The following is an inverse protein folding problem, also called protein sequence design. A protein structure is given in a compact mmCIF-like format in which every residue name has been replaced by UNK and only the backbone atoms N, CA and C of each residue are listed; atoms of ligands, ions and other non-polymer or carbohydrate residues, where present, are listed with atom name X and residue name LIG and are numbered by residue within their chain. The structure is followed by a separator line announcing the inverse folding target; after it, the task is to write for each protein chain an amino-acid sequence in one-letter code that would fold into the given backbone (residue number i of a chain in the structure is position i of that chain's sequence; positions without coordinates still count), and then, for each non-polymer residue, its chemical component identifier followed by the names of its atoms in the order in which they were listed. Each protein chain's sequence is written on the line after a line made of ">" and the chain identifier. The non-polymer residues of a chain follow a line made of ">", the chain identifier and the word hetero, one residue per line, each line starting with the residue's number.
data_IF_820893229916
#
_entry.id   IF_820893229916
#
_cell.length_a   1.000
_cell.length_b   1.000
_cell.length_c   1.000
_cell.angle_alpha   90.00
_cell.angle_beta   90.00
_cell.angle_gamma   90.00
#
_symmetry.space_group_name_H-M   'P 1'
#
loop_
_entity.id
_entity.type
_entity.pdbx_description
1 polymer ?
#
# COMPACT_ATOMS: atom_id res chain seq x y z
N UNK A 1 -4.12 -4.69 -19.67
CA UNK A 1 -3.37 -4.38 -18.06
C UNK A 1 -3.05 -5.38 -17.71
N UNK A 2 -1.94 -4.73 -16.94
CA UNK A 2 -0.92 -5.44 -16.25
C UNK A 2 -1.28 -6.64 -15.36
N UNK A 3 -0.54 -7.85 -15.12
CA UNK A 3 -0.82 -8.45 -13.84
C UNK A 3 0.25 -7.71 -12.61
N UNK A 4 -0.47 -7.80 -11.79
CA UNK A 4 0.01 -7.00 -10.58
C UNK A 4 2.00 -7.83 -10.34
N UNK A 5 2.38 -9.04 -10.82
CA UNK A 5 3.76 -9.27 -11.00
C UNK A 5 4.22 -8.50 -12.28
N UNK A 6 3.83 -7.84 -12.86
CA UNK A 6 4.38 -7.20 -13.83
C UNK A 6 5.03 -6.09 -13.49
N UNK A 7 4.08 -5.30 -12.70
CA UNK A 7 4.45 -3.92 -11.65
C UNK A 7 5.74 -4.42 -10.71
N UNK A 8 5.76 -5.18 -10.12
CA UNK A 8 6.75 -5.59 -9.13
C UNK A 8 7.98 -5.18 -9.68
N UNK A 9 9.02 -4.63 -8.20
CA UNK A 9 10.75 -4.81 -9.20
C UNK A 9 10.97 -6.05 -8.99
N UNK A 10 11.83 -6.16 -10.20
CA UNK A 10 12.76 -6.97 -10.28
C UNK A 10 13.33 -8.48 -8.61
N UNK A 11 13.93 -6.90 -8.08
CA UNK A 11 14.85 -7.48 -6.94
C UNK A 11 13.89 -8.11 -5.78
N UNK A 12 12.24 -7.70 -5.88
CA UNK A 12 11.18 -8.16 -5.28
C UNK A 12 10.65 -9.02 -5.57
N UNK A 13 10.59 -9.42 -6.74
CA UNK A 13 10.10 -10.86 -7.32
C UNK A 13 11.16 -11.95 -6.87
N UNK A 14 12.38 -11.64 -6.53
CA UNK A 14 13.63 -12.65 -6.51
C UNK A 14 13.82 -13.03 -5.12
N UNK A 15 12.75 -12.39 -3.95
CA UNK A 15 13.20 -12.32 -2.60
C UNK A 15 12.47 -13.53 -2.32
N UNK A 16 12.68 -14.29 -0.97
CA UNK A 16 12.16 -15.51 -0.38
C UNK A 16 11.77 -15.01 0.84
N UNK A 17 10.81 -15.12 0.90
CA UNK A 17 9.55 -14.78 1.73
C UNK A 17 10.33 -14.90 3.59
N UNK A 18 10.82 -14.28 4.57
CA UNK A 18 11.43 -15.11 5.55
C UNK A 18 10.24 -15.97 6.54
N UNK A 19 10.32 -17.11 6.51
CA UNK A 19 9.61 -18.21 7.00
C UNK A 19 10.82 -18.27 8.79
N UNK A 20 9.59 -18.08 9.15
CA UNK A 20 9.62 -18.59 11.21
C UNK A 20 9.24 -19.62 11.36
N UNK A 21 9.84 -20.65 11.99
CA UNK A 21 9.22 -21.84 12.72
C UNK A 21 7.68 -22.03 13.10
N UNK A 22 7.48 -20.95 13.56
CA UNK A 22 6.27 -20.31 14.29
C UNK A 22 5.37 -20.16 12.84
N UNK A 23 5.79 -19.73 11.99
CA UNK A 23 4.78 -20.27 10.79
C UNK A 23 4.59 -21.46 10.10
N UNK A 24 5.32 -22.12 10.11
CA UNK A 24 5.32 -23.49 9.35
C UNK A 24 5.11 -24.31 10.36
N UNK A 25 4.36 -24.40 11.49
CA UNK A 25 3.83 -25.17 12.97
C UNK A 25 2.67 -24.97 13.02
N UNK A 26 2.03 -26.15 12.46
CA UNK A 26 0.48 -25.98 13.01
C UNK A 26 0.07 -27.25 13.75
N UNK A 27 0.08 -26.92 15.14
CA UNK A 27 -0.05 -28.00 16.54
C UNK A 27 -0.41 -27.24 17.47
N UNK A 28 -1.37 -28.18 18.13
CA UNK A 28 -1.69 -27.64 19.60
C UNK A 28 -1.37 -28.79 20.95
N UNK A 29 -0.80 -28.34 22.12
CA UNK A 29 -0.51 -29.41 22.87
C UNK A 29 0.85 -29.87 22.92
N UNK A 30 1.47 -28.56 22.44
CA UNK A 30 3.24 -28.67 22.28
C UNK A 30 3.89 -27.78 23.34
N UNK A 31 4.93 -28.32 23.65
CA UNK A 31 5.84 -27.13 23.97
C UNK A 31 6.95 -26.65 22.77
N UNK A 32 6.85 -24.95 23.01
CA UNK A 32 7.51 -24.72 21.40
C UNK A 32 8.57 -24.23 22.24
N UNK A 33 9.77 -24.62 21.36
CA UNK A 33 11.25 -24.66 21.98
C UNK A 33 11.91 -24.02 20.62
N UNK A 34 10.83 -23.58 19.66
CA UNK A 34 11.95 -22.58 18.31
C UNK A 34 12.35 -21.32 18.53
N UNK A 35 11.76 -20.51 19.51
CA UNK A 35 12.03 -18.92 19.54
C UNK A 35 12.48 -18.36 21.02
N UNK A 36 13.53 -17.61 21.16
CA UNK A 36 14.09 -17.17 22.39
C UNK A 36 13.08 -16.32 22.95
N UNK A 37 11.93 -16.74 23.34
CA UNK A 37 11.03 -16.14 24.24
C UNK A 37 10.62 -15.86 25.48
N UNK A 38 9.96 -15.09 26.24
CA UNK A 38 10.46 -15.18 27.55
C UNK A 38 9.57 -16.40 28.08
N UNK A 39 10.19 -16.34 29.36
CA UNK A 39 9.32 -18.05 29.93
C UNK A 39 8.84 -17.25 30.98
N UNK A 40 8.63 -15.92 31.28
CA UNK A 40 7.32 -15.48 32.33
C UNK A 40 6.18 -15.38 31.81
N UNK A 41 4.93 -15.83 32.46
CA UNK A 41 3.86 -15.73 31.42
C UNK A 41 3.41 -14.35 31.68
N UNK A 42 3.04 -13.73 30.58
CA UNK A 42 2.55 -12.24 30.46
C UNK A 42 1.48 -12.42 29.30
N UNK A 43 0.77 -11.47 28.85
CA UNK A 43 0.09 -11.44 27.53
C UNK A 43 0.96 -10.85 26.68
N UNK A 44 1.90 -10.75 26.87
CA UNK A 44 3.11 -10.31 25.66
C UNK A 44 4.36 -10.89 25.24
N UNK A 45 4.55 -12.19 26.54
CA UNK A 45 5.76 -12.87 26.64
C UNK A 45 6.02 -13.84 25.19
N UNK A 46 4.99 -13.96 24.36
CA UNK A 46 5.42 -14.92 23.05
C UNK A 46 5.57 -13.87 22.27
N UNK A 47 6.34 -14.54 20.65
CA UNK A 47 6.23 -13.65 19.32
C UNK A 47 4.45 -13.71 18.53
N UNK A 48 4.42 -12.55 18.04
CA UNK A 48 3.05 -12.51 17.87
C UNK A 48 2.85 -13.36 16.01
N UNK A 49 1.57 -13.46 15.80
CA UNK A 49 2.02 -14.06 14.32
C UNK A 49 2.26 -13.08 13.19
N UNK A 50 3.15 -13.22 12.31
CA UNK A 50 3.35 -12.56 11.68
C UNK A 50 2.33 -12.38 10.47
N UNK A 51 1.83 -13.26 10.14
CA UNK A 51 0.52 -12.94 9.16
C UNK A 51 -0.45 -12.30 9.87
N UNK A 52 -0.42 -11.89 10.80
CA UNK A 52 -1.57 -11.78 11.66
C UNK A 52 -3.56 -12.33 11.22
N UNK A 53 -2.94 -13.64 11.58
CA UNK A 53 -3.97 -14.41 10.60
C UNK A 53 -5.48 -14.07 11.50
N UNK A 54 -5.34 -14.08 12.73
CA UNK A 54 -6.43 -14.11 13.12
C UNK A 54 -7.50 -12.19 12.63
N UNK A 55 -6.42 -10.92 13.32
CA UNK A 55 -6.71 -10.08 12.66
C UNK A 55 -7.77 -9.73 11.44
N UNK A 56 -6.86 -10.53 10.66
CA UNK A 56 -7.07 -10.23 9.13
C UNK A 56 -8.10 -11.26 8.92
N UNK A 57 -8.51 -12.14 9.94
CA UNK A 57 -9.97 -12.40 9.52
C UNK A 57 -11.10 -12.13 10.08
N UNK A 58 -10.65 -11.22 11.19
CA UNK A 58 -12.15 -9.95 11.69
C UNK A 58 -11.89 -9.14 10.47
N UNK A 59 -11.39 -8.41 10.24
CA UNK A 59 -11.63 -7.40 8.79
C UNK A 59 -12.08 -7.93 8.02
N UNK A 60 -11.76 -9.68 7.17
CA UNK A 60 -12.25 -9.20 6.45
C UNK A 60 -13.48 -9.40 6.59
N UNK A 61 -14.08 -10.35 7.84
CA UNK A 61 -15.39 -10.67 8.08
C UNK A 61 -16.23 -9.19 7.57
N UNK A 62 -15.76 -8.03 8.46
CA UNK A 62 -16.23 -7.19 8.68
C UNK A 62 -16.29 -6.08 7.63
N UNK A 63 -15.50 -5.87 6.51
CA UNK A 63 -15.36 -5.45 5.14
C UNK A 63 -16.05 -6.36 4.23
N UNK A 64 -16.06 -7.77 4.66
CA UNK A 64 -16.68 -8.51 3.46
C UNK A 64 -15.17 -8.60 2.27
N UNK A 65 -13.95 -8.72 2.62
CA UNK A 65 -13.23 -8.94 1.74
C UNK A 65 -12.50 -9.80 1.74
N UNK A 66 -11.44 -10.98 1.09
CA UNK A 66 -11.28 -12.13 1.47
C UNK A 66 -9.62 -11.79 2.16
N UNK A 67 -9.20 -12.65 3.22
CA UNK A 67 -7.85 -12.67 4.01
C UNK A 67 -6.80 -11.97 2.69
N UNK A 68 -6.54 -13.00 1.84
CA UNK A 68 -5.69 -13.04 0.76
C UNK A 68 -5.91 -11.66 0.17
N UNK A 69 -6.71 -10.61 0.04
CA UNK A 69 -6.49 -9.49 -0.38
C UNK A 69 -6.24 -8.18 1.13
N UNK A 70 -5.74 -8.79 1.89
CA UNK A 70 -5.63 -8.23 3.27
C UNK A 70 -3.79 -7.96 3.34
N UNK A 71 -4.05 -6.95 3.60
CA UNK A 71 -2.27 -6.42 3.92
C UNK A 71 -2.83 -5.12 5.55
N UNK A 72 -2.05 -5.84 6.60
CA UNK A 72 -2.00 -4.77 7.67
C UNK A 72 -0.89 -4.05 7.77
N UNK A 73 -0.79 -3.09 8.65
CA UNK A 73 -0.10 -2.03 8.80
C UNK A 73 -0.33 -1.10 9.73
N UNK A 74 1.04 -0.54 10.09
CA UNK A 74 0.95 0.58 11.36
C UNK A 74 0.28 1.55 11.17
N UNK A 75 -1.22 2.17 10.77
CA UNK A 75 -1.54 3.16 9.66
C UNK A 75 -1.27 3.07 8.36
N UNK A 76 -1.48 4.14 7.45
CA UNK A 76 -1.49 3.92 5.66
C UNK A 76 0.02 4.75 5.60
N UNK A 77 0.78 4.99 6.13
CA UNK A 77 2.00 5.79 6.07
C UNK A 77 2.83 4.33 5.42
N UNK A 78 3.11 4.05 6.95
CA UNK A 78 3.83 2.26 6.58
C UNK A 78 3.32 1.40 4.80
N UNK A 79 2.29 1.19 5.08
CA UNK A 79 1.68 1.10 3.93
C UNK A 79 1.76 1.40 2.73
N UNK A 80 1.70 2.80 2.25
CA UNK A 80 2.38 3.56 1.33
C UNK A 80 3.72 3.80 0.87
N UNK A 81 4.92 3.19 1.91
CA UNK A 81 6.13 3.28 2.00
C UNK A 81 6.54 2.07 1.78
N UNK A 82 5.94 0.92 1.96
CA UNK A 82 5.77 -0.37 1.19
C UNK A 82 5.59 -0.77 0.09
N UNK A 83 4.50 -0.28 -0.24
CA UNK A 83 3.90 0.00 -2.07
C UNK A 83 4.99 0.68 -2.64
N UNK A 84 5.19 1.79 -2.60
CA UNK A 84 6.18 2.56 -3.17
C UNK A 84 7.74 1.33 -3.57
N UNK A 85 8.07 0.90 -2.42
CA UNK A 85 9.22 0.18 -2.35
C UNK A 85 9.01 -1.28 -2.88
N UNK A 86 7.49 -1.66 -3.09
CA UNK A 86 7.66 -2.88 -3.70
C UNK A 86 7.28 -2.96 -5.47
N UNK A 87 7.04 -1.61 -5.88
CA UNK A 87 6.55 -1.33 -7.44
C UNK A 87 7.83 -0.37 -7.88
N UNK A 88 8.23 0.67 -7.65
CA UNK A 88 9.21 2.10 -7.70
C UNK A 88 10.54 1.28 -7.52
N UNK A 89 11.29 1.35 -8.84
CA UNK A 89 12.38 1.86 -8.86
C UNK A 89 13.25 2.81 -8.68
N UNK A 90 14.14 3.45 -7.41
CA UNK A 90 14.47 4.58 -7.16
C UNK A 90 15.37 4.82 -8.18
N UNK A 91 15.41 6.25 -8.37
CA UNK A 91 16.43 7.15 -9.59
C UNK A 91 15.40 6.87 -10.79
N UNK A 92 14.15 5.96 -11.46
CA UNK A 92 13.79 5.45 -12.76
C UNK A 92 12.15 6.05 -12.56
N UNK A 93 11.43 5.09 -11.91
CA UNK A 93 10.49 5.03 -11.39
C UNK A 93 9.47 6.32 -10.91
N UNK A 94 8.29 7.10 -11.65
CA UNK A 94 8.01 8.06 -10.58
C UNK A 94 6.28 7.34 -10.44
N UNK A 95 5.71 8.75 -9.37
CA UNK A 95 4.47 8.46 -8.94
C UNK A 95 3.96 9.95 -9.18
N UNK A 96 2.42 9.88 -9.25
CA UNK A 96 1.65 10.79 -9.17
C UNK A 96 1.16 11.09 -7.85
N UNK A 97 0.41 12.38 -7.35
CA UNK A 97 0.29 12.87 -6.33
C UNK A 97 -0.54 14.39 -6.99
N UNK A 98 -1.68 14.92 -5.93
CA UNK A 98 -2.45 15.89 -6.18
C UNK A 98 -2.06 16.94 -4.72
N UNK A 99 -2.08 18.45 -5.61
CA UNK A 99 -1.93 19.21 -4.47
C UNK A 99 -3.22 19.94 -4.53
N UNK A 100 -3.89 20.66 -3.28
CA UNK A 100 -3.26 20.54 -2.05
C UNK A 100 -3.85 18.85 -1.57
N UNK A 101 -2.77 18.20 -1.26
CA UNK A 101 -3.03 16.51 -0.84
C UNK A 101 -2.48 15.93 0.71
N UNK A 102 -2.36 14.99 0.82
CA UNK A 102 -1.63 14.52 1.75
C UNK A 102 -0.53 14.22 1.76
N UNK A 103 0.51 15.16 2.60
CA UNK A 103 2.21 15.10 1.94
C UNK A 103 3.15 14.24 2.43
N UNK A 104 2.43 13.19 3.22
CA UNK A 104 3.34 11.84 2.93
C UNK A 104 3.41 10.92 2.12
N UNK A 105 2.48 10.86 0.69
CA UNK A 105 2.97 10.77 -0.61
C UNK A 105 4.20 11.46 -0.60
N UNK A 106 4.29 12.44 -0.81
CA UNK A 106 5.42 12.92 -1.54
C UNK A 106 6.61 12.74 -0.61
N UNK A 107 6.36 12.49 0.59
CA UNK A 107 7.58 12.39 1.40
C UNK A 107 8.40 11.16 1.56
N UNK A 108 6.91 10.11 1.31
CA UNK A 108 7.71 8.16 1.25
C UNK A 108 8.00 8.22 -0.19
N UNK A 109 7.94 9.28 -1.35
CA UNK A 109 8.25 9.11 -2.47
C UNK A 109 9.97 9.59 -2.64
N UNK A 110 10.06 10.52 -2.09
CA UNK A 110 11.65 11.52 -1.74
C UNK A 110 12.70 10.62 -1.00
N UNK A 111 12.00 9.81 0.29
CA UNK A 111 12.74 8.75 0.76
C UNK A 111 13.23 7.35 0.22
N UNK A 112 12.53 7.29 -0.80
CA UNK A 112 12.66 5.96 -1.68
C UNK A 112 13.48 6.42 -3.04
N UNK A 113 13.51 8.00 -2.96
CA UNK A 113 14.47 7.95 -4.45
C UNK A 113 13.51 8.06 -5.48
N UNK A 114 12.28 7.91 -5.47
CA UNK A 114 11.19 8.08 -6.65
C UNK A 114 10.70 8.97 -6.43
N UNK A 115 10.78 9.96 -7.86
CA UNK A 115 10.16 11.23 -8.64
C UNK A 115 8.70 11.20 -8.52
N UNK A 116 8.38 12.13 -7.65
CA UNK A 116 6.86 12.63 -7.26
C UNK A 116 6.51 13.65 -8.02
N UNK A 117 5.48 13.40 -8.94
CA UNK A 117 4.99 14.77 -9.82
C UNK A 117 3.55 14.92 -8.94
N UNK A 118 3.55 16.60 -8.78
CA UNK A 118 2.46 17.06 -8.05
C UNK A 118 1.40 17.77 -9.42
N UNK A 119 0.69 17.24 -8.84
CA UNK A 119 -0.50 18.06 -9.64
C UNK A 119 -1.18 18.70 -9.27
N UNK A 120 -1.49 20.12 -9.81
CA UNK A 120 -2.25 21.32 -8.74
C UNK A 120 -3.90 20.31 -9.12
N UNK A 121 -4.62 20.33 -8.31
CA UNK A 121 -6.29 20.52 -8.56
C UNK A 121 -6.72 21.55 -8.88
N UNK A 122 -7.75 21.77 -9.21
CA UNK A 122 -8.10 22.44 -10.03
C UNK A 122 -8.82 23.76 -8.81
N UNK A 123 -9.96 24.70 -9.19
CA UNK A 123 -11.21 25.79 -8.03
C UNK A 123 -12.37 24.82 -7.30
N UNK A 124 -12.66 23.72 -8.03
CA UNK A 124 -13.12 23.02 -7.30
C UNK A 124 -12.55 21.60 -6.19
N UNK A 125 -11.09 21.64 -6.39
CA UNK A 125 -10.31 20.81 -5.96
C UNK A 125 -10.25 19.33 -6.78
N UNK A 126 -10.44 19.17 -7.48
CA UNK A 126 -10.54 18.42 -8.55
C UNK A 126 -9.48 17.93 -9.28
N UNK A 127 -8.77 16.55 -9.91
CA UNK A 127 -7.99 16.87 -10.77
C UNK A 127 -8.21 17.26 -12.17
N UNK A 128 -7.78 17.15 -12.69
CA UNK A 128 -7.73 18.14 -14.12
C UNK A 128 -7.64 16.96 -15.39
N UNK A 129 -8.80 16.20 -15.33
CA UNK A 129 -9.01 14.88 -15.52
C UNK A 129 -8.67 14.74 -17.39
N UNK A 130 -9.10 15.78 -18.15
CA UNK A 130 -8.49 15.63 -19.55
C UNK A 130 -6.81 16.09 -19.25
N UNK A 131 -6.44 16.59 -18.64
CA UNK A 131 -4.65 16.27 -18.87
C UNK A 131 -4.10 15.89 -17.76
N UNK A 132 -4.12 14.91 -17.13
CA UNK A 132 -3.65 14.22 -15.97
C UNK A 132 -3.03 12.91 -16.77
N UNK A 133 -3.42 12.31 -17.87
CA UNK A 133 -2.55 11.30 -18.54
C UNK A 133 -1.12 11.94 -19.41
N UNK A 134 -0.95 13.08 -19.74
CA UNK A 134 -0.23 13.99 -20.30
C UNK A 134 0.82 14.15 -19.16
N UNK A 135 0.80 13.89 -17.96
CA UNK A 135 1.87 13.79 -16.93
C UNK A 135 2.48 11.95 -16.62
N UNK A 136 1.68 11.07 -16.92
CA UNK A 136 1.84 9.69 -17.19
C UNK A 136 3.00 9.61 -18.26
N UNK A 137 4.10 8.44 -18.26
CA UNK A 137 4.84 7.89 -18.96
C UNK A 137 5.22 6.39 -18.68
N UNK A 138 6.27 6.11 -19.47
CA UNK A 138 5.81 4.36 -19.27
C UNK A 138 6.90 4.20 -17.92
N UNK A 139 7.82 4.51 -17.23
CA UNK A 139 8.10 5.28 -16.25
C UNK A 139 6.92 5.25 -14.47
N UNK A 140 5.96 5.89 -14.97
CA UNK A 140 5.00 6.17 -14.12
C UNK A 140 4.14 4.71 -13.33
N UNK A 141 4.36 4.47 -12.23
CA UNK A 141 4.20 3.16 -11.70
C UNK A 141 2.95 3.31 -10.72
N UNK A 142 2.61 4.57 -10.09
CA UNK A 142 1.40 4.81 -9.18
C UNK A 142 1.13 6.31 -9.41
N UNK A 143 -0.65 6.19 -9.11
CA UNK A 143 -1.10 7.48 -8.94
C UNK A 143 -1.74 7.06 -7.60
N UNK A 144 -1.79 8.47 -6.89
CA UNK A 144 -2.66 8.63 -5.38
C UNK A 144 -3.82 9.11 -5.71
N UNK A 145 -4.57 8.64 -4.86
CA UNK A 145 -6.36 9.43 -4.61
C UNK A 145 -6.75 9.51 -3.17
N UNK A 146 -6.70 10.59 -2.64
CA UNK A 146 -6.87 11.00 -1.10
C UNK A 146 -8.69 11.14 -1.04
N UNK A 147 -9.23 10.53 -0.72
CA UNK A 147 -11.21 10.73 -0.72
C UNK A 147 -11.86 9.79 0.20
N UNK A 148 -12.01 10.89 1.05
CA UNK A 148 -12.18 12.44 0.84
C UNK A 148 -10.76 12.94 1.14
N UNK A 149 -10.35 14.02 0.85
CA UNK A 149 -9.28 14.75 0.71
C UNK A 149 -8.67 15.36 1.73
N UNK A 150 -7.80 15.21 2.14
CA UNK A 150 -6.83 15.99 3.86
C UNK A 150 -6.02 16.75 2.93
N UNK A 151 -5.79 18.11 3.07
CA UNK A 151 -7.12 18.91 4.26
C UNK A 151 -7.94 18.90 3.42
N UNK A 152 -8.47 19.34 2.52
CA UNK A 152 -9.69 20.37 2.03
C UNK A 152 -10.69 19.68 1.87
N UNK A 153 -10.83 18.10 2.31
CA UNK A 153 -12.61 17.78 3.08
C UNK A 153 -13.27 17.11 1.44
N UNK A 154 -13.09 17.62 0.33
CA UNK A 154 -13.70 16.94 -1.26
C UNK A 154 -13.43 15.52 -1.16
N UNK A 155 -14.58 14.97 -2.10
CA UNK A 155 -14.18 13.61 -2.33
C UNK A 155 -14.29 13.42 -4.14
N UNK A 156 -13.68 13.01 -4.16
CA UNK A 156 -13.14 12.40 -5.74
C UNK A 156 -14.35 11.66 -6.19
N UNK A 157 -14.97 11.33 -7.30
CA UNK A 157 -16.18 11.06 -7.58
C UNK A 157 -15.36 9.55 -8.27
N UNK A 158 -15.94 8.79 -7.58
CA UNK A 158 -15.42 7.09 -7.44
C UNK A 158 -15.41 6.69 -9.25
N UNK A 159 -16.36 7.39 -10.18
CA UNK A 159 -16.42 6.49 -11.23
C UNK A 159 -15.15 7.51 -12.07
N UNK A 160 -14.44 8.62 -11.90
CA UNK A 160 -13.58 9.56 -12.03
C UNK A 160 -11.94 8.43 -11.97
N UNK A 161 -12.32 7.53 -10.91
CA UNK A 161 -11.36 7.04 -10.65
C UNK A 161 -10.96 5.84 -11.23
N UNK A 162 -11.97 5.31 -11.58
CA UNK A 162 -12.37 4.07 -11.91
C UNK A 162 -12.09 4.20 -14.21
N UNK A 163 -12.24 5.33 -14.24
CA UNK A 163 -11.98 5.58 -15.42
C UNK A 163 -10.23 5.49 -16.13
N UNK A 164 -10.01 6.41 -14.77
CA UNK A 164 -8.03 6.54 -14.68
C UNK A 164 -7.69 5.00 -14.54
N UNK A 165 -8.28 3.55 -13.30
CA UNK A 165 -7.90 2.55 -13.34
C UNK A 165 -7.90 1.82 -14.18
N UNK A 166 -8.78 1.88 -15.38
CA UNK A 166 -9.48 1.40 -16.57
C UNK A 166 -7.76 1.42 -17.62
N UNK A 167 -7.60 2.93 -17.44
CA UNK A 167 -6.44 3.62 -18.77
C UNK A 167 -4.69 3.05 -18.13
N UNK A 168 -4.85 3.15 -16.73
CA UNK A 168 -3.33 3.07 -16.20
C UNK A 168 -2.96 1.72 -16.32
N UNK A 169 -1.89 1.52 -16.94
CA UNK A 169 -1.27 0.31 -16.88
C UNK A 169 0.20 0.20 -15.31
N UNK A 170 -0.71 0.80 -14.29
CA UNK A 170 0.12 1.33 -12.94
C UNK A 170 -0.92 0.35 -11.78
N UNK A 171 -0.49 1.13 -10.91
CA UNK A 171 -1.41 0.86 -9.29
C UNK A 171 -1.83 2.48 -9.06
N UNK A 172 -3.81 2.35 -8.92
CA UNK A 172 -4.03 3.04 -8.40
C UNK A 172 -4.32 3.08 -7.12
N UNK A 173 -3.85 3.68 -6.57
CA UNK A 173 -3.88 3.76 -5.08
C UNK A 173 -5.48 5.32 -4.59
N UNK A 174 -6.28 4.85 -3.75
CA UNK A 174 -7.61 5.11 -3.08
C UNK A 174 -7.43 4.94 -1.66
N UNK A 175 -6.58 6.60 -0.89
CA UNK A 175 -6.66 6.62 0.46
C UNK A 175 -8.14 7.23 0.86
N UNK A 176 -8.82 6.08 1.61
CA UNK A 176 -10.23 6.43 2.35
C UNK A 176 -9.69 6.27 3.96
N UNK A 177 -8.62 6.82 3.96
CA UNK A 177 -8.32 7.17 5.62
C UNK A 177 -9.17 8.10 6.88
N UNK A 178 -10.56 8.61 6.01
CA UNK A 178 -11.71 9.53 6.62
C UNK A 178 -13.14 8.93 6.03
#
# INVERSE_FOLDING_TARGET
>A
MKEFGDIVRENVKGLQAYSCARAEFEGTNVTLLDANENPFASEYNRYPDPFQRELKREIGRLKGVEVSRLVLGNGSDELIDMLIRTVCTPRRDNMLVFSPGYSMYEVSGRVNDVEVRCLELDGEFQPEWNTLFDSVDRFTKMIFFCTPNNPVGNVIPLERIREVASRFDGIVVVDEAY
#
